data_IF_753152022027
#
_entry.id   IF_753152022027
#
_cell.length_a   1.000
_cell.length_b   1.000
_cell.length_c   1.000
_cell.angle_alpha   90.00
_cell.angle_beta   90.00
_cell.angle_gamma   90.00
#
_symmetry.space_group_name_H-M   'P 1'
#
loop_
_entity.id
_entity.type
_entity.pdbx_description
1 polymer ?
#
# COMPACT_ATOMS: atom_id res chain seq x y z
N UNK A 1 -33.48 16.69 17.01
CA UNK A 1 -32.98 17.40 17.88
C UNK A 1 -32.48 15.59 18.75
N UNK A 2 -31.23 14.89 18.56
CA UNK A 2 -30.64 14.12 19.34
C UNK A 2 -29.41 14.55 20.17
N UNK A 3 -29.54 15.08 20.82
CA UNK A 3 -28.45 15.13 21.95
C UNK A 3 -27.74 14.17 22.65
N UNK A 4 -26.46 14.19 23.26
CA UNK A 4 -25.43 13.62 24.07
C UNK A 4 -24.67 12.40 23.28
N UNK A 5 -23.54 13.12 22.86
CA UNK A 5 -22.38 12.37 22.65
C UNK A 5 -22.01 11.99 23.83
N UNK A 6 -21.95 10.87 24.71
CA UNK A 6 -21.21 10.96 25.88
C UNK A 6 -19.87 11.28 25.76
N UNK A 7 -19.36 12.42 26.58
CA UNK A 7 -18.09 12.47 26.39
C UNK A 7 -17.60 11.18 27.36
N UNK A 8 -16.90 10.59 26.75
CA UNK A 8 -15.84 9.39 27.72
C UNK A 8 -15.38 10.12 28.27
N UNK A 9 -14.73 9.32 29.87
CA UNK A 9 -14.25 10.14 31.07
C UNK A 9 -12.94 10.47 30.93
N UNK A 10 -12.20 10.29 29.65
CA UNK A 10 -11.04 10.23 29.40
C UNK A 10 -10.45 11.38 28.86
N UNK A 11 -11.56 12.48 29.11
CA UNK A 11 -11.34 13.74 27.99
C UNK A 11 -11.25 15.00 28.88
N UNK A 12 -11.17 14.41 30.55
CA UNK A 12 -10.35 15.38 31.87
C UNK A 12 -9.25 14.85 32.07
N UNK A 13 -8.23 13.88 31.95
CA UNK A 13 -7.13 13.12 31.91
C UNK A 13 -5.82 14.37 31.28
N UNK A 14 -5.71 15.19 32.47
CA UNK A 14 -4.35 15.99 32.37
C UNK A 14 -3.21 15.22 30.98
N UNK A 15 -2.55 15.56 29.98
CA UNK A 15 -1.31 14.71 29.67
C UNK A 15 -0.15 15.26 30.38
N UNK A 16 1.02 14.81 30.32
CA UNK A 16 2.54 14.52 30.81
C UNK A 16 2.94 14.47 29.72
N UNK A 17 4.03 15.19 30.19
CA UNK A 17 5.38 15.33 29.09
C UNK A 17 5.83 13.84 28.68
N UNK A 18 5.84 13.04 29.39
CA UNK A 18 6.28 11.49 28.79
C UNK A 18 5.08 11.26 27.87
N UNK A 19 3.89 12.08 27.78
CA UNK A 19 2.90 11.67 26.42
C UNK A 19 3.10 11.90 25.78
N UNK A 20 3.88 13.36 25.30
CA UNK A 20 4.33 14.17 24.39
C UNK A 20 5.49 13.30 23.72
N UNK A 21 6.58 13.06 24.76
CA UNK A 21 7.40 12.52 24.12
C UNK A 21 7.33 11.04 23.73
N UNK A 22 6.23 10.24 23.89
CA UNK A 22 5.99 9.00 23.45
C UNK A 22 5.32 9.44 22.30
N UNK A 23 4.69 10.50 21.58
CA UNK A 23 4.17 10.84 20.38
C UNK A 23 5.23 11.27 19.53
N UNK A 24 6.12 12.08 20.19
CA UNK A 24 7.38 12.85 18.84
C UNK A 24 8.12 11.94 18.57
N UNK A 25 9.09 10.92 19.83
CA UNK A 25 10.38 10.48 19.28
C UNK A 25 9.92 9.21 18.49
N UNK A 26 8.91 8.44 18.69
CA UNK A 26 8.58 7.53 17.54
C UNK A 26 7.94 7.79 16.41
N UNK A 27 7.33 8.96 16.18
CA UNK A 27 6.86 9.85 15.44
C UNK A 27 8.10 10.33 14.38
N UNK A 28 9.21 10.83 15.05
CA UNK A 28 9.70 11.51 13.65
C UNK A 28 10.45 10.38 13.38
N UNK A 29 10.86 9.51 14.18
CA UNK A 29 11.58 8.31 13.48
C UNK A 29 10.77 7.69 12.59
N UNK A 30 9.77 7.06 12.66
CA UNK A 30 8.53 6.94 11.81
C UNK A 30 8.40 7.89 10.60
N UNK A 31 8.81 9.16 10.77
CA UNK A 31 8.40 10.62 9.67
C UNK A 31 9.76 10.10 9.11
N UNK A 32 10.88 10.05 9.45
CA UNK A 32 12.17 10.18 9.00
C UNK A 32 12.50 9.17 8.09
N UNK A 33 12.11 7.65 8.52
CA UNK A 33 12.43 6.49 7.85
C UNK A 33 11.56 6.24 6.70
N UNK A 34 10.61 6.92 6.92
CA UNK A 34 8.90 6.54 5.34
C UNK A 34 8.83 7.88 4.72
N UNK A 35 9.06 8.96 5.04
CA UNK A 35 8.26 10.39 4.54
C UNK A 35 9.37 10.79 4.42
N UNK A 36 10.37 10.87 4.39
CA UNK A 36 12.39 11.70 3.78
C UNK A 36 13.25 10.92 3.50
N UNK A 37 12.98 11.38 2.44
CA UNK A 37 14.05 10.86 1.05
C UNK A 37 15.38 11.22 1.61
N UNK A 38 16.24 10.76 1.35
CA UNK A 38 17.57 11.17 1.42
C UNK A 38 18.53 10.31 0.47
N UNK A 39 19.79 10.92 -0.27
CA UNK A 39 20.80 10.47 -0.62
C UNK A 39 21.26 9.87 0.24
N UNK A 40 21.30 8.72 -0.91
CA UNK A 40 22.12 7.29 -0.84
C UNK A 40 23.06 6.92 -1.79
N UNK A 41 24.66 7.31 -1.83
CA UNK A 41 25.27 6.80 -2.82
C UNK A 41 24.89 8.21 -4.13
N UNK A 42 24.62 7.13 -5.38
CA UNK A 42 24.07 8.38 -6.28
C UNK A 42 22.22 8.31 -6.74
N UNK A 43 21.41 7.64 -5.78
CA UNK A 43 20.20 7.86 -6.03
C UNK A 43 19.44 8.01 -4.37
N UNK A 44 18.09 8.64 -4.70
CA UNK A 44 17.44 8.82 -3.60
C UNK A 44 16.63 7.94 -3.08
N UNK A 45 16.43 7.63 -1.94
CA UNK A 45 15.68 6.50 -1.29
C UNK A 45 15.04 7.09 -0.03
N UNK A 46 14.24 6.33 0.48
CA UNK A 46 13.64 6.92 2.20
C UNK A 46 14.17 5.67 3.10
N UNK A 47 14.27 5.63 4.44
CA UNK A 47 14.72 4.79 5.20
C UNK A 47 14.49 3.18 5.14
N UNK A 48 12.83 3.48 4.80
CA UNK A 48 11.94 2.24 4.80
C UNK A 48 12.85 1.54 3.03
N UNK A 49 13.50 1.99 2.31
CA UNK A 49 13.71 1.52 1.08
C UNK A 49 15.25 1.35 1.20
N UNK A 50 16.04 1.87 2.13
CA UNK A 50 17.55 1.49 2.44
C UNK A 50 17.67 0.02 3.07
N UNK A 51 16.74 -0.20 4.27
CA UNK A 51 16.65 -0.98 5.20
C UNK A 51 16.27 -2.31 4.23
N UNK A 52 15.02 -2.22 2.94
CA UNK A 52 14.75 -2.92 2.16
C UNK A 52 16.01 -3.50 1.24
N UNK A 53 16.70 -2.58 0.42
CA UNK A 53 17.51 -2.72 -0.07
C UNK A 53 19.01 -3.62 0.53
N UNK A 54 19.26 -2.78 2.04
CA UNK A 54 20.34 -3.93 2.33
C UNK A 54 19.63 -5.28 2.85
N UNK A 55 18.43 -5.20 3.51
CA UNK A 55 18.21 -7.06 3.50
C UNK A 55 18.62 -8.05 2.05
N UNK A 56 17.47 -7.39 0.98
CA UNK A 56 18.08 -7.89 -0.19
C UNK A 56 19.37 -8.13 -0.68
N UNK A 57 20.17 -7.22 -0.19
CA UNK A 57 21.40 -7.41 -0.69
C UNK A 57 22.56 -8.89 0.44
N UNK A 58 21.76 -8.58 1.47
CA UNK A 58 21.97 -9.94 2.35
C UNK A 58 21.23 -11.51 2.04
N UNK A 59 20.42 -11.91 1.89
CA UNK A 59 19.19 -12.37 1.12
C UNK A 59 18.71 -12.87 0.15
N UNK A 60 19.17 -11.70 -0.83
CA UNK A 60 18.69 -11.43 -2.29
C UNK A 60 19.10 -13.07 -3.16
N UNK A 61 19.37 -13.52 -3.16
CA UNK A 61 19.98 -15.40 -3.68
C UNK A 61 18.96 -16.34 -3.31
N UNK A 62 18.23 -16.10 -2.14
CA UNK A 62 17.55 -17.32 -1.57
C UNK A 62 16.11 -16.91 -1.68
N UNK A 63 15.70 -15.68 -1.96
CA UNK A 63 14.60 -15.03 -1.83
C UNK A 63 13.47 -15.44 -3.23
N UNK A 64 14.19 -16.08 -3.99
CA UNK A 64 13.10 -16.68 -5.29
C UNK A 64 12.67 -17.73 -5.05
N UNK A 65 13.71 -18.86 -4.20
CA UNK A 65 13.39 -20.26 -3.22
C UNK A 65 12.47 -20.03 -2.07
N UNK A 66 12.72 -18.91 -1.38
CA UNK A 66 12.13 -18.82 -0.58
C UNK A 66 9.89 -18.03 -0.55
N UNK A 67 10.09 -17.37 -1.53
CA UNK A 67 9.21 -16.95 -2.38
C UNK A 67 8.39 -17.98 -3.11
N UNK A 68 8.79 -18.89 -3.67
CA UNK A 68 8.18 -20.59 -3.86
C UNK A 68 7.80 -21.52 -3.06
N UNK A 69 8.46 -21.33 -1.70
CA UNK A 69 8.15 -22.20 -0.85
C UNK A 69 6.84 -21.31 -0.41
N UNK A 70 7.03 -20.21 0.21
CA UNK A 70 5.25 -19.42 0.76
C UNK A 70 4.92 -19.35 -0.41
N UNK A 71 4.97 -19.32 -1.24
CA UNK A 71 3.91 -19.58 -2.32
C UNK A 71 2.54 -21.12 -2.58
N UNK A 72 3.72 -21.63 -2.68
CA UNK A 72 3.15 -23.14 -2.70
C UNK A 72 2.58 -23.86 -0.92
N UNK A 73 2.86 -22.95 0.13
CA UNK A 73 2.82 -23.57 1.22
C UNK A 73 1.02 -22.98 1.45
N UNK A 74 0.85 -21.68 1.12
CA UNK A 74 -0.06 -20.83 0.74
C UNK A 74 -1.06 -21.57 0.04
N UNK A 75 -0.85 -22.49 -1.04
CA UNK A 75 -2.21 -23.25 -1.94
C UNK A 75 -2.22 -24.44 -1.55
N UNK A 76 -1.43 -25.24 -0.77
CA UNK A 76 -1.40 -25.85 -0.12
C UNK A 76 -2.48 -26.13 1.45
N UNK A 77 -2.09 -24.95 2.29
CA UNK A 77 -2.69 -25.20 3.19
C UNK A 77 -4.23 -24.40 3.24
N UNK A 78 -4.10 -23.72 1.66
CA UNK A 78 -5.78 -23.49 1.79
C UNK A 78 -6.82 -24.72 0.98
N UNK A 79 -5.92 -25.54 0.80
CA UNK A 79 -6.28 -26.77 0.32
C UNK A 79 -6.85 -27.40 1.15
N UNK A 80 -5.82 -27.65 1.79
CA UNK A 80 -6.05 -28.32 3.42
C UNK A 80 -6.75 -27.85 4.22
N UNK A 81 -7.55 -26.53 4.12
CA UNK A 81 -8.35 -25.96 5.31
C UNK A 81 -9.91 -25.81 4.16
N UNK A 82 -9.66 -25.76 3.37
CA UNK A 82 -11.41 -26.44 2.07
C UNK A 82 -11.49 -27.60 2.46
N UNK A 83 -10.66 -28.60 2.81
CA UNK A 83 -10.92 -30.14 2.84
C UNK A 83 -11.48 -30.33 4.26
N UNK A 84 -10.65 -29.69 5.49
CA UNK A 84 -10.83 -29.59 7.07
C UNK A 84 -12.00 -28.66 6.84
N UNK A 85 -12.42 -27.58 6.71
CA UNK A 85 -13.62 -26.56 6.85
C UNK A 85 -14.81 -27.53 7.04
N UNK A 86 -15.11 -28.64 6.11
CA UNK A 86 -16.13 -29.55 6.65
C UNK A 86 -16.17 -30.78 7.88
N UNK A 87 -15.31 -30.18 8.34
CA UNK A 87 -15.22 -31.05 9.83
C UNK A 87 -14.75 -30.14 10.96
N UNK A 88 -14.59 -28.89 10.83
CA UNK A 88 -14.75 -27.50 11.77
C UNK A 88 -16.07 -26.91 11.69
N UNK A 89 -16.44 -27.33 13.53
CA UNK A 89 -17.76 -26.12 13.82
C UNK A 89 -16.95 -24.62 14.19
N UNK A 90 -15.93 -24.25 13.73
CA UNK A 90 -15.23 -22.90 13.90
C UNK A 90 -15.49 -21.84 13.09
N UNK A 91 -16.57 -21.04 13.21
CA UNK A 91 -16.49 -19.73 12.43
C UNK A 91 -15.32 -19.30 12.25
N UNK A 92 -15.06 -19.13 10.73
CA UNK A 92 -13.96 -18.47 10.41
C UNK A 92 -12.89 -16.95 11.23
N UNK A 93 -14.43 -16.38 11.32
CA UNK A 93 -14.09 -15.05 12.26
C UNK A 93 -13.24 -14.98 13.42
N UNK A 94 -13.30 -16.43 14.14
CA UNK A 94 -12.96 -16.75 15.83
C UNK A 94 -11.32 -16.98 15.57
N UNK A 95 -10.71 -16.89 14.53
CA UNK A 95 -9.21 -17.18 14.63
C UNK A 95 -8.91 -16.81 13.61
N UNK A 96 -8.02 -15.16 13.79
CA UNK A 96 -7.16 -14.77 12.32
C UNK A 96 -6.36 -15.22 11.58
N UNK A 97 -5.65 -16.57 11.64
CA UNK A 97 -5.34 -17.58 11.11
C UNK A 97 -5.43 -18.01 9.87
N UNK A 98 -6.77 -18.70 10.56
CA UNK A 98 -7.44 -19.35 9.78
C UNK A 98 -8.03 -18.87 8.54
N UNK A 99 -8.54 -17.34 9.10
CA UNK A 99 -8.75 -16.43 7.68
C UNK A 99 -7.56 -16.22 6.85
N UNK A 100 -6.21 -16.21 7.38
CA UNK A 100 -5.25 -16.22 6.40
C UNK A 100 -5.48 -17.14 5.01
N UNK A 101 -5.69 -18.46 5.14
CA UNK A 101 -6.15 -19.76 4.31
C UNK A 101 -7.95 -20.26 3.96
N UNK A 102 -8.98 -19.00 4.46
CA UNK A 102 -9.83 -19.40 4.20
C UNK A 102 -10.67 -18.50 3.54
N UNK A 103 -9.97 -18.36 2.06
CA UNK A 103 -10.52 -17.64 0.76
C UNK A 103 -11.41 -18.10 -0.24
N UNK A 104 -11.34 -17.35 -0.82
CA UNK A 104 -12.99 -17.22 -1.49
C UNK A 104 -11.97 -18.33 -2.97
N UNK A 105 -13.25 -18.87 -3.97
CA UNK A 105 -12.39 -19.75 -4.70
C UNK A 105 -11.71 -19.04 -6.06
N UNK A 106 -11.54 -17.89 -6.24
CA UNK A 106 -11.05 -16.96 -7.10
C UNK A 106 -9.67 -16.87 -6.62
N UNK A 107 -9.41 -16.45 -5.12
CA UNK A 107 -8.22 -16.57 -4.64
C UNK A 107 -7.47 -17.47 -4.33
N UNK A 108 -8.19 -18.58 -4.43
CA UNK A 108 -7.87 -20.35 -4.30
C UNK A 108 -7.30 -20.77 -5.79
N UNK A 109 -7.88 -20.18 -6.47
CA UNK A 109 -7.51 -20.44 -8.17
C UNK A 109 -6.08 -19.86 -8.09
N UNK A 110 -6.11 -18.86 -7.93
CA UNK A 110 -4.68 -17.27 -8.20
C UNK A 110 -3.88 -18.69 -7.12
N UNK A 111 -3.61 -18.79 -6.19
CA UNK A 111 -2.93 -19.54 -4.94
C UNK A 111 -2.14 -20.99 -5.45
N UNK A 112 -3.53 -21.23 -6.30
CA UNK A 112 -2.61 -22.77 -6.92
C UNK A 112 -1.67 -22.67 -8.20
N UNK A 113 -2.91 -21.86 -8.60
CA UNK A 113 -1.69 -21.48 -10.74
C UNK A 113 -0.77 -20.37 -9.70
N UNK A 114 -0.57 -19.66 -9.30
CA UNK A 114 1.05 -18.89 -8.58
C UNK A 114 1.86 -20.05 -7.97
N UNK A 115 1.22 -20.84 -7.35
CA UNK A 115 2.43 -21.92 -7.02
C UNK A 115 2.58 -23.09 -8.16
N UNK A 116 2.34 -22.89 -9.04
CA UNK A 116 2.35 -23.55 -10.54
C UNK A 116 3.39 -23.01 -11.33
N UNK A 117 2.96 -22.13 -11.24
CA UNK A 117 3.80 -21.33 -12.19
C UNK A 117 5.17 -20.79 -11.48
N UNK A 118 5.64 -20.44 -9.93
CA UNK A 118 6.34 -20.52 -9.40
C UNK A 118 7.27 -21.60 -9.37
N UNK A 119 6.99 -22.80 -9.07
CA UNK A 119 7.81 -24.12 -9.01
C UNK A 119 8.18 -24.13 -10.93
N UNK A 120 7.50 -24.15 -12.00
CA UNK A 120 7.95 -24.02 -12.90
C UNK A 120 8.83 -23.11 -13.05
N UNK A 121 9.02 -21.84 -12.55
CA UNK A 121 9.99 -20.38 -12.84
C UNK A 121 11.12 -20.96 -12.39
N UNK A 122 11.02 -21.64 -10.41
CA UNK A 122 11.82 -21.81 -9.99
C UNK A 122 13.07 -22.88 -10.88
N UNK A 123 12.33 -24.15 -10.69
CA UNK A 123 12.89 -25.33 -11.32
C UNK A 123 13.20 -25.24 -12.63
N UNK A 124 13.00 -24.19 -13.32
CA UNK A 124 13.16 -24.18 -14.98
C UNK A 124 12.61 -25.18 -15.83
N UNK A 125 11.16 -25.57 -15.37
CA UNK A 125 10.83 -26.49 -15.76
C UNK A 125 9.36 -26.51 -16.10
N UNK A 126 9.14 -25.91 -17.67
CA UNK A 126 7.53 -25.25 -18.31
C UNK A 126 8.18 -25.12 -19.87
N UNK A 127 6.70 -24.97 -20.15
CA UNK A 127 6.97 -23.84 -21.72
C UNK A 127 7.79 -22.68 -21.26
N UNK A 128 9.00 -22.31 -22.70
CA UNK A 128 9.62 -21.29 -22.96
C UNK A 128 8.60 -20.12 -22.67
N UNK A 129 7.63 -19.75 -23.16
CA UNK A 129 6.73 -18.57 -22.91
C UNK A 129 6.48 -18.17 -21.46
N UNK A 130 6.49 -19.45 -20.47
CA UNK A 130 6.50 -18.86 -19.32
C UNK A 130 7.70 -18.92 -18.55
N UNK A 131 8.82 -19.54 -18.79
CA UNK A 131 10.03 -19.45 -17.96
C UNK A 131 11.20 -18.49 -18.66
N UNK A 132 10.47 -17.43 -19.43
CA UNK A 132 11.55 -16.56 -20.11
C UNK A 132 12.22 -15.64 -19.06
N UNK A 133 12.79 -14.72 -19.69
CA UNK A 133 13.51 -13.57 -18.86
C UNK A 133 12.88 -12.76 -19.14
N UNK A 134 11.67 -12.39 -19.63
CA UNK A 134 10.64 -11.56 -19.85
C UNK A 134 9.23 -11.79 -19.23
N UNK A 135 9.17 -12.73 -18.55
CA UNK A 135 7.63 -13.25 -18.29
C UNK A 135 7.88 -13.81 -17.02
N UNK A 136 7.83 -15.24 -16.26
CA UNK A 136 7.92 -15.55 -15.19
C UNK A 136 9.26 -15.54 -14.38
N UNK A 137 10.43 -15.15 -15.12
CA UNK A 137 11.50 -15.04 -14.54
C UNK A 137 11.33 -13.52 -13.57
N UNK A 138 10.91 -12.51 -14.30
CA UNK A 138 10.96 -10.74 -13.96
C UNK A 138 10.28 -11.11 -12.91
N UNK A 139 8.85 -11.95 -13.13
CA UNK A 139 7.96 -11.75 -11.66
C UNK A 139 9.03 -12.48 -10.44
N UNK A 140 9.51 -13.83 -10.89
CA UNK A 140 10.36 -14.73 -9.46
C UNK A 140 11.27 -13.90 -8.95
N UNK A 141 12.21 -13.34 -9.81
CA UNK A 141 13.49 -13.07 -9.05
C UNK A 141 13.80 -11.45 -9.24
N UNK A 142 12.89 -10.71 -9.93
CA UNK A 142 13.14 -9.22 -9.79
C UNK A 142 11.82 -8.60 -8.68
N UNK A 143 10.68 -8.80 -9.83
CA UNK A 143 9.26 -8.48 -8.54
C UNK A 143 9.20 -8.66 -7.68
N UNK A 144 8.66 -10.10 -7.16
CA UNK A 144 8.46 -10.95 -5.54
C UNK A 144 9.72 -10.60 -4.68
N UNK A 145 10.76 -10.82 -5.23
CA UNK A 145 11.89 -10.99 -3.87
C UNK A 145 11.61 -9.37 -3.66
N UNK A 146 11.37 -8.13 -4.05
CA UNK A 146 11.94 -6.56 -3.84
C UNK A 146 10.57 -6.56 -2.71
N UNK A 147 9.39 -7.15 -3.56
CA UNK A 147 7.75 -6.56 -3.02
C UNK A 147 7.88 -7.68 -1.15
N UNK A 148 8.58 -8.56 -1.08
CA UNK A 148 8.73 -9.56 -0.13
C UNK A 148 9.65 -9.08 1.07
N UNK A 149 10.56 -8.26 0.64
CA UNK A 149 11.71 -7.60 1.44
C UNK A 149 10.95 -6.24 1.97
N UNK A 150 10.08 -5.64 1.39
CA UNK A 150 9.42 -4.33 1.53
C UNK A 150 8.41 -4.68 2.85
N UNK A 151 7.85 -5.73 2.48
CA UNK A 151 6.50 -6.17 3.02
C UNK A 151 6.68 -6.91 4.22
N UNK A 152 8.55 -6.93 4.98
CA UNK A 152 8.87 -7.45 5.97
C UNK A 152 9.52 -5.91 6.65
N UNK A 153 9.44 -4.58 6.01
CA UNK A 153 10.21 -3.74 6.67
C UNK A 153 9.03 -2.70 7.03
N UNK A 154 8.27 -2.73 5.89
CA UNK A 154 6.80 -2.02 6.48
C UNK A 154 5.96 -2.31 7.58
N UNK A 155 5.40 -3.24 7.62
CA UNK A 155 4.89 -3.56 9.26
C UNK A 155 5.34 -3.44 10.03
N UNK A 156 6.86 -3.18 10.08
CA UNK A 156 7.93 -3.19 11.55
C UNK A 156 7.85 -1.71 11.95
N UNK A 157 7.59 -0.79 10.61
CA UNK A 157 7.88 0.95 10.97
C UNK A 157 6.61 1.10 11.13
N UNK A 158 5.30 0.59 10.15
CA UNK A 158 3.91 1.36 9.99
C UNK A 158 3.44 1.81 11.64
N UNK A 159 3.51 1.39 12.51
CA UNK A 159 3.19 1.69 13.41
C UNK A 159 3.60 2.48 13.98
N UNK A 160 4.91 2.81 13.82
CA UNK A 160 5.14 4.46 14.33
C UNK A 160 4.73 5.81 13.89
N UNK A 161 4.03 5.53 12.65
CA UNK A 161 3.31 6.55 12.01
C UNK A 161 2.28 6.24 12.68
N UNK A 162 1.21 5.10 12.31
CA UNK A 162 -0.08 5.12 12.53
C UNK A 162 -0.34 5.33 14.07
N UNK A 163 0.44 4.84 15.04
CA UNK A 163 -0.11 4.61 16.60
C UNK A 163 0.58 5.47 17.41
N UNK A 164 1.16 6.50 17.03
CA UNK A 164 2.13 6.98 18.44
C UNK A 164 1.51 9.08 17.82
N UNK A 165 0.46 8.20 16.80
CA UNK A 165 -0.41 10.29 17.20
C UNK A 165 0.42 11.09 16.16
N UNK A 166 1.12 11.03 14.51
CA UNK A 166 1.78 11.58 13.71
C UNK A 166 0.28 11.59 13.09
N UNK A 167 -0.32 10.70 12.44
CA UNK A 167 -1.65 10.63 11.49
C UNK A 167 -2.65 12.04 12.29
N UNK A 168 -2.88 12.11 13.75
CA UNK A 168 -3.62 12.89 14.12
C UNK A 168 -3.19 14.08 13.96
N UNK A 169 -2.00 14.38 14.54
CA UNK A 169 -1.47 15.71 14.05
C UNK A 169 -1.52 16.54 12.69
N UNK A 170 -0.68 15.83 11.76
CA UNK A 170 -0.59 15.93 10.50
C UNK A 170 -2.56 15.97 10.26
N UNK A 171 -2.75 15.18 10.27
CA UNK A 171 -4.47 14.58 10.10
C UNK A 171 -5.18 16.03 10.02
N UNK A 172 -5.38 16.67 11.86
CA UNK A 172 -5.92 17.89 12.05
C UNK A 172 -5.35 18.80 11.16
N UNK A 173 -4.06 19.59 10.83
CA UNK A 173 -3.56 20.85 10.49
C UNK A 173 -3.86 20.64 8.50
N UNK A 174 -3.78 19.34 8.12
CA UNK A 174 -4.46 18.87 6.59
C UNK A 174 -5.81 18.90 6.40
N UNK A 175 -6.98 18.83 7.46
CA UNK A 175 -8.37 18.28 7.47
C UNK A 175 -8.34 19.44 6.34
N UNK A 176 -8.46 20.98 6.66
CA UNK A 176 -8.83 22.19 6.29
C UNK A 176 -8.23 21.66 4.65
N UNK A 177 -7.50 21.39 3.86
CA UNK A 177 -6.94 21.23 2.82
C UNK A 177 -7.89 20.33 2.09
N UNK A 178 -7.33 19.07 2.47
CA UNK A 178 -7.49 17.78 2.64
C UNK A 178 -9.18 17.58 1.91
N UNK A 179 -10.21 18.37 3.20
CA UNK A 179 -11.58 17.50 2.69
C UNK A 179 -11.90 18.34 1.78
N UNK A 180 -12.00 19.98 1.15
CA UNK A 180 -12.60 20.49 0.01
C UNK A 180 -11.21 20.02 -1.54
N UNK A 181 -10.36 19.83 -1.14
CA UNK A 181 -9.51 19.40 -2.54
C UNK A 181 -9.89 18.12 -2.60
N UNK A 182 -9.69 17.14 -2.37
CA UNK A 182 -9.96 15.77 -2.54
C UNK A 182 -10.96 14.88 -1.73
N UNK A 183 -11.91 15.27 -0.90
CA UNK A 183 -12.92 14.85 -0.35
C UNK A 183 -12.73 13.73 0.64
N UNK A 184 -11.47 13.79 1.08
CA UNK A 184 -10.79 12.70 1.85
C UNK A 184 -10.39 13.35 3.29
N UNK A 185 -10.42 12.50 4.24
CA UNK A 185 -10.09 12.98 5.70
C UNK A 185 -8.69 13.73 5.86
N UNK A 186 -8.56 14.53 6.36
CA UNK A 186 -7.28 15.23 6.86
C UNK A 186 -6.12 14.01 6.89
N UNK A 187 -6.35 13.59 7.74
CA UNK A 187 -4.75 12.34 8.37
C UNK A 187 -4.56 11.48 7.27
N UNK A 188 -5.49 11.62 5.63
CA UNK A 188 -5.07 10.79 4.68
C UNK A 188 -3.91 11.25 4.20
N UNK A 189 -3.36 12.48 4.66
CA UNK A 189 -1.97 13.21 3.81
C UNK A 189 -0.74 12.86 4.58
N UNK A 190 -0.19 12.10 5.30
CA UNK A 190 0.20 10.64 6.01
C UNK A 190 0.63 10.04 5.23
N UNK A 191 -1.00 9.19 4.90
CA UNK A 191 -1.06 7.97 3.89
C UNK A 191 -0.67 8.48 2.17
N UNK A 192 -0.76 9.78 2.02
CA UNK A 192 -0.20 10.45 0.74
C UNK A 192 0.93 10.11 0.67
N UNK A 193 1.45 11.11 1.47
CA UNK A 193 2.93 11.00 1.29
C UNK A 193 3.82 10.11 1.52
N UNK A 194 3.40 9.10 2.78
CA UNK A 194 4.53 7.79 2.87
C UNK A 194 3.99 6.71 1.70
N UNK A 195 2.78 6.86 0.61
CA UNK A 195 2.47 6.56 -0.49
C UNK A 195 3.58 7.10 -1.53
N UNK A 196 3.56 8.54 -1.95
CA UNK A 196 4.57 9.10 -2.61
C UNK A 196 5.97 8.73 -2.64
N UNK A 197 6.56 8.31 -1.09
CA UNK A 197 7.71 8.87 -1.02
C UNK A 197 8.15 7.23 -0.94
N UNK A 198 7.40 6.30 -0.31
CA UNK A 198 7.77 5.13 -0.43
C UNK A 198 7.61 4.32 -1.42
N UNK A 199 6.26 3.54 -1.86
CA UNK A 199 5.90 2.63 -2.43
C UNK A 199 4.49 2.75 -2.35
N UNK A 200 4.06 2.55 -3.83
CA UNK A 200 2.52 2.29 -4.06
C UNK A 200 1.70 1.18 -3.33
N UNK A 201 2.51 -0.11 -2.68
CA UNK A 201 2.09 -1.06 -2.44
C UNK A 201 1.62 -0.93 -0.86
N UNK A 202 3.26 0.02 -0.26
CA UNK A 202 3.25 0.54 1.47
C UNK A 202 2.19 1.41 1.62
N UNK A 203 2.10 2.09 0.59
CA UNK A 203 0.68 3.33 0.39
C UNK A 203 -1.14 2.37 0.72
N UNK A 204 -0.57 1.56 0.11
CA UNK A 204 -2.23 0.70 -0.13
C UNK A 204 -2.25 -0.04 1.23
N UNK A 205 -1.07 -0.28 1.66
CA UNK A 205 -1.25 -0.82 3.17
C UNK A 205 -1.81 -0.21 4.60
N UNK A 206 -1.09 0.85 4.72
CA UNK A 206 -1.70 2.11 5.52
C UNK A 206 -3.27 2.31 5.07
N UNK A 207 -3.97 1.91 3.78
CA UNK A 207 -5.07 2.78 3.40
C UNK A 207 -5.58 1.32 3.88
N UNK A 208 -5.56 0.21 3.64
CA UNK A 208 -6.06 -0.69 4.11
C UNK A 208 -6.57 -0.90 5.54
N UNK A 209 -4.95 -0.92 6.50
CA UNK A 209 -5.27 -1.20 7.99
C UNK A 209 -6.52 0.05 8.52
N UNK A 210 -6.29 1.62 7.74
CA UNK A 210 -6.74 2.53 8.21
C UNK A 210 -8.67 2.14 8.30
N UNK A 211 -8.60 1.84 7.20
CA UNK A 211 -9.89 1.29 6.95
C UNK A 211 -10.82 0.60 7.64
N UNK A 212 -9.74 -1.22 7.76
CA UNK A 212 -9.99 -1.89 9.00
C UNK A 212 -10.45 -1.32 10.80
N UNK A 213 -9.33 -0.14 10.81
CA UNK A 213 -9.27 0.42 11.99
C UNK A 213 -10.85 1.42 12.13
N UNK A 214 -11.48 1.35 10.94
CA UNK A 214 -12.26 2.33 11.31
C UNK A 214 -12.42 3.75 10.99
N UNK A 215 -10.66 4.24 10.05
CA UNK A 215 -11.17 5.43 9.83
C UNK A 215 -11.22 6.28 8.69
N UNK A 216 -10.89 5.01 7.81
CA UNK A 216 -11.84 5.40 6.52
C UNK A 216 -12.79 4.91 5.99
N UNK A 217 -13.95 5.52 5.21
CA UNK A 217 -14.80 4.83 4.52
C UNK A 217 -14.55 3.76 3.23
N UNK A 218 -15.55 2.91 2.86
CA UNK A 218 -15.41 2.42 1.52
C UNK A 218 -14.69 3.43 0.31
N UNK A 219 -15.32 4.39 0.54
CA UNK A 219 -15.37 5.36 -0.99
C UNK A 219 -13.59 6.39 -0.69
N UNK A 220 -13.23 6.89 0.64
CA UNK A 220 -12.12 6.79 0.57
C UNK A 220 -11.19 6.11 0.78
N UNK A 221 -11.44 5.10 1.49
CA UNK A 221 -9.80 3.64 1.13
C UNK A 221 -10.06 3.61 -0.41
N UNK A 222 -10.71 3.44 -1.33
CA UNK A 222 -10.63 3.04 -2.29
C UNK A 222 -10.12 4.45 -3.27
N UNK A 223 -10.46 5.55 -2.74
CA UNK A 223 -9.94 6.76 -3.38
C UNK A 223 -8.40 6.58 -3.01
N UNK A 224 -8.14 6.93 -2.24
CA UNK A 224 -6.60 6.86 -1.53
C UNK A 224 -5.69 6.01 -2.35
N UNK A 225 -6.31 4.62 -1.96
CA UNK A 225 -5.08 3.35 -2.44
C UNK A 225 -5.09 3.84 -4.46
N UNK A 226 -6.41 4.37 -4.77
CA UNK A 226 -6.30 4.44 -6.36
C UNK A 226 -5.41 5.58 -7.08
N UNK A 227 -5.57 6.52 -6.50
CA UNK A 227 -4.68 8.27 -6.58
C UNK A 227 -3.92 8.77 -5.99
N UNK A 228 -3.56 7.71 -4.81
CA UNK A 228 -2.18 8.70 -4.09
C UNK A 228 -1.14 7.50 -4.13
N UNK A 229 -1.11 6.02 -3.84
CA UNK A 229 -0.49 5.11 -4.97
C UNK A 229 0.25 5.46 -5.58
N UNK A 230 1.17 6.35 -6.33
CA UNK A 230 1.84 6.66 -7.44
C UNK A 230 3.29 5.92 -7.38
N UNK A 231 3.86 5.95 -8.07
CA UNK A 231 5.18 5.26 -8.51
C UNK A 231 6.28 6.28 -7.38
N UNK A 232 7.26 5.79 -6.70
CA UNK A 232 8.29 6.69 -5.65
C UNK A 232 8.95 7.39 -6.26
N UNK A 233 9.53 8.39 -5.87
CA UNK A 233 10.77 9.00 -6.41
C UNK A 233 11.92 8.60 -6.94
N UNK A 234 12.05 7.79 -5.84
CA UNK A 234 13.38 6.60 -6.67
C UNK A 234 12.87 5.81 -7.49
N UNK A 235 11.87 5.48 -7.83
CA UNK A 235 11.66 4.67 -9.10
C UNK A 235 11.26 5.50 -10.52
N UNK A 236 10.98 6.75 -10.53
CA UNK A 236 10.87 7.49 -11.05
C UNK A 236 12.06 8.19 -11.43
N UNK A 237 13.10 8.17 -10.85
CA UNK A 237 14.46 8.83 -11.03
C UNK A 237 15.37 7.44 -11.87
N UNK A 238 14.94 6.11 -11.30
CA UNK A 238 15.40 5.14 -11.92
C UNK A 238 15.38 4.78 -13.80
N UNK A 239 13.26 5.04 -13.84
CA UNK A 239 13.16 5.34 -15.09
C UNK A 239 13.46 6.31 -15.77
N UNK A 240 14.08 7.13 -15.41
CA UNK A 240 14.28 8.82 -16.68
C UNK A 240 15.53 8.49 -16.56
N UNK A 241 16.66 7.67 -15.34
CA UNK A 241 18.01 7.91 -15.89
C UNK A 241 18.12 6.56 -17.00
N UNK A 242 17.55 5.24 -16.86
CA UNK A 242 17.20 4.10 -18.04
C UNK A 242 17.37 4.43 -19.49
N UNK A 243 16.26 5.62 -19.66
CA UNK A 243 15.77 6.43 -20.89
C UNK A 243 17.28 7.68 -21.21
N UNK A 244 18.07 8.07 -20.56
CA UNK A 244 19.20 8.66 -20.69
C UNK A 244 18.55 10.15 -20.89
N UNK A 245 17.79 10.30 -19.75
CA UNK A 245 16.85 11.99 -19.99
C UNK A 245 17.21 12.41 -18.26
N UNK A 246 18.04 11.90 -17.74
CA UNK A 246 18.44 12.16 -15.82
C UNK A 246 18.27 13.29 -15.59
N UNK A 247 19.02 14.41 -16.42
CA UNK A 247 19.07 16.42 -16.73
C UNK A 247 17.67 16.92 -16.47
N UNK A 248 16.35 15.49 -17.17
CA UNK A 248 15.16 16.19 -17.27
C UNK A 248 14.27 15.90 -16.22
N UNK A 249 14.88 15.28 -15.07
CA UNK A 249 14.30 14.64 -13.92
C UNK A 249 13.03 15.44 -12.94
N UNK A 250 13.74 16.95 -12.82
CA UNK A 250 13.14 17.92 -11.56
C UNK A 250 11.32 18.19 -12.61
N UNK A 251 11.53 18.55 -13.83
CA UNK A 251 10.51 18.83 -15.35
C UNK A 251 9.47 17.53 -15.08
N UNK A 252 10.43 16.62 -15.39
CA UNK A 252 9.71 15.08 -15.34
C UNK A 252 8.91 14.92 -14.08
N UNK A 253 9.50 14.88 -12.95
CA UNK A 253 8.84 14.74 -11.75
C UNK A 253 7.80 16.03 -11.38
N UNK A 254 7.88 16.82 -11.89
CA UNK A 254 7.12 17.84 -11.34
C UNK A 254 5.28 17.88 -12.32
N UNK A 255 5.74 16.93 -13.47
CA UNK A 255 4.81 16.61 -14.40
C UNK A 255 3.86 15.81 -13.78
N UNK A 256 4.71 14.50 -13.29
CA UNK A 256 4.42 13.55 -12.70
C UNK A 256 3.24 14.09 -11.06
N UNK A 257 3.69 14.70 -10.63
CA UNK A 257 2.94 15.49 -9.10
C UNK A 257 1.93 16.06 -9.68
N UNK A 258 2.19 17.30 -11.01
CA UNK A 258 1.12 17.87 -11.30
C UNK A 258 -0.18 17.11 -11.64
N UNK A 259 0.36 16.14 -12.63
CA UNK A 259 -0.86 15.46 -13.32
C UNK A 259 -1.22 14.20 -12.46
N UNK A 260 -0.80 13.51 -11.09
CA UNK A 260 -0.96 13.07 -9.96
C UNK A 260 -1.63 13.84 -8.83
N UNK A 261 -2.11 15.50 -8.76
CA UNK A 261 -2.50 15.95 -7.94
C UNK A 261 -4.10 16.31 -8.80
N UNK A 262 -3.75 16.65 -9.73
CA UNK A 262 -5.55 17.03 -10.64
C UNK A 262 -6.32 15.95 -10.89
N UNK A 263 -5.34 14.65 -10.89
CA UNK A 263 -6.25 13.37 -11.05
C UNK A 263 -6.77 13.31 -9.59
N UNK A 264 -5.41 13.25 -8.46
CA UNK A 264 -6.33 13.17 -6.99
C UNK A 264 -7.41 14.03 -6.71
N UNK A 265 -7.84 15.08 -7.32
CA UNK A 265 -8.65 16.04 -7.34
C UNK A 265 -9.95 15.60 -8.08
N UNK A 266 -9.46 15.30 -9.38
CA UNK A 266 -10.96 15.38 -10.56
C UNK A 266 -11.83 13.34 -10.05
N UNK A 267 -10.80 12.40 -9.84
CA UNK A 267 -10.86 11.10 -9.81
C UNK A 267 -12.16 10.74 -8.70
N UNK A 268 -11.74 11.34 -7.53
CA UNK A 268 -12.97 10.87 -6.24
C UNK A 268 -14.56 11.24 -6.73
N UNK A 269 -14.51 12.46 -7.67
CA UNK A 269 -15.75 12.85 -7.66
C UNK A 269 -16.62 12.46 -9.25
N UNK A 270 -15.56 11.33 -10.25
CA UNK A 270 -16.16 11.30 -11.27
C UNK A 270 -16.58 9.35 -10.75
N UNK A 271 -17.48 8.61 -11.58
CA UNK A 271 -17.67 7.39 -11.61
C UNK A 271 -16.49 6.29 -12.18
N UNK A 272 -16.17 5.57 -11.54
CA UNK A 272 -16.80 4.34 -10.53
C UNK A 272 -16.38 5.20 -9.01
N UNK A 273 -15.41 5.42 -8.51
CA UNK A 273 -15.42 6.37 -7.19
C UNK A 273 -16.17 7.12 -6.06
N UNK A 274 -17.53 8.23 -7.18
CA UNK A 274 -17.70 8.59 -6.62
C UNK A 274 -19.27 8.36 -6.78
N UNK A 275 -19.31 6.92 -6.92
CA UNK A 275 -20.53 5.92 -6.64
C UNK A 275 -20.29 4.84 -5.51
N UNK A 276 -18.78 4.77 -5.07
CA UNK A 276 -18.56 4.21 -3.63
C UNK A 276 -19.54 4.51 -2.38
N UNK A 277 -19.94 3.56 -1.81
CA UNK A 277 -20.41 4.21 -0.82
C UNK A 277 -19.65 4.76 0.55
N UNK A 278 -20.22 5.52 1.08
CA UNK A 278 -19.47 6.41 2.61
C UNK A 278 -19.38 5.62 3.67
N UNK A 279 -19.38 4.59 3.79
CA UNK A 279 -19.31 3.26 4.99
C UNK A 279 -18.34 3.25 5.72
N UNK A 280 -18.24 2.77 6.84
CA UNK A 280 -17.56 2.77 7.37
C UNK A 280 -17.32 0.54 7.37
N UNK A 281 -16.01 -0.08 7.75
CA UNK A 281 -15.89 -0.90 8.22
C UNK A 281 -16.88 -1.61 9.60
N UNK A 282 -17.86 -2.21 9.62
CA UNK A 282 -18.89 -2.49 10.29
C UNK A 282 -17.98 -2.84 11.43
N UNK A 283 -16.92 -3.52 12.01
CA UNK A 283 -16.77 -4.43 12.76
C UNK A 283 -16.04 -3.08 13.88
N UNK A 284 -15.58 -2.30 13.51
CA UNK A 284 -14.81 -1.23 14.03
C UNK A 284 -15.50 0.12 13.89
N UNK A 285 -16.52 0.32 13.28
CA UNK A 285 -17.35 1.55 13.29
C UNK A 285 -16.50 2.71 12.80
N UNK A 286 -16.80 4.12 13.24
CA UNK A 286 -16.41 5.29 13.14
C UNK A 286 -15.44 5.69 14.41
N UNK A 287 -14.49 5.74 13.88
CA UNK A 287 -13.45 5.94 15.15
C UNK A 287 -13.12 7.61 15.28
N UNK A 288 -12.98 8.17 13.58
CA UNK A 288 -12.30 9.63 13.08
C UNK A 288 -13.68 10.93 13.95
N UNK A 289 -13.32 11.81 14.47
CA UNK A 289 -13.41 13.04 14.78
C UNK A 289 -13.15 14.00 14.43
N UNK A 290 -13.39 14.65 12.88
CA UNK A 290 -12.42 16.04 12.89
C UNK A 290 -12.73 17.45 13.41
N UNK A 291 -13.83 17.57 14.26
CA UNK A 291 -13.92 18.76 14.32
C UNK A 291 -13.25 19.61 15.67
N UNK A 292 -12.95 20.43 15.42
CA UNK A 292 -12.31 21.52 16.03
C UNK A 292 -13.29 22.35 17.04
N UNK A 293 -12.76 21.59 17.90
CA UNK A 293 -13.28 22.21 19.39
C UNK A 293 -13.19 24.05 18.85
N UNK A 294 -14.61 24.86 19.23
CA UNK A 294 -14.94 26.14 19.73
C UNK A 294 -13.10 26.77 20.38
N UNK A 295 -12.99 27.82 19.50
CA UNK A 295 -11.93 28.48 21.00
C UNK A 295 -10.36 27.96 20.40
N UNK A 296 -10.37 26.74 19.88
CA UNK A 296 -8.65 25.71 20.33
C UNK A 296 -8.00 26.53 18.47
N UNK A 297 -6.91 26.43 19.08
CA UNK A 297 -5.95 26.95 17.61
C UNK A 297 -5.46 24.93 16.70
N UNK A 298 -5.31 25.07 15.81
CA UNK A 298 -5.30 23.77 14.78
C UNK A 298 -4.03 23.19 15.36
N UNK A 299 -2.88 23.78 15.95
CA UNK A 299 -1.87 23.15 15.89
C UNK A 299 -1.80 22.56 17.79
N UNK A 300 -2.52 23.28 18.89
CA UNK A 300 -2.46 23.27 19.92
C UNK A 300 -3.44 22.08 19.96
N UNK A 301 -4.69 21.57 19.47
CA UNK A 301 -5.32 20.18 19.41
C UNK A 301 -5.05 19.33 18.87
N UNK A 302 -4.28 19.79 17.24
CA UNK A 302 -3.63 18.32 16.64
C UNK A 302 -2.47 17.59 18.09
N UNK A 303 -1.52 18.28 18.58
CA UNK A 303 -0.42 18.13 19.32
C UNK A 303 -1.43 17.46 20.15
N UNK A 304 -2.26 17.97 21.26
CA UNK A 304 -2.74 17.28 22.29
C UNK A 304 -3.70 16.10 22.08
N UNK A 305 -4.42 15.59 20.53
CA UNK A 305 -4.76 14.45 19.97
C UNK A 305 -3.39 13.81 19.61
N UNK A 306 -2.71 13.94 19.16
CA UNK A 306 -1.83 12.95 19.04
C UNK A 306 -0.94 12.12 19.88
N UNK A 307 -0.56 12.77 21.26
CA UNK A 307 -0.31 12.81 22.71
C UNK A 307 -1.18 12.03 23.11
N UNK A 308 -2.60 12.51 23.30
CA UNK A 308 -3.93 10.93 23.11
C UNK A 308 -3.44 10.18 22.71
N UNK A 309 -3.36 9.26 21.46
CA UNK A 309 -3.06 8.50 20.68
C UNK A 309 -1.58 8.15 20.56
N UNK A 310 -0.86 8.38 21.52
CA UNK A 310 0.91 7.81 21.85
C UNK A 310 0.12 7.27 22.90
N UNK A 311 -0.46 8.11 23.74
CA UNK A 311 -0.79 7.10 25.73
C UNK A 311 -1.48 6.16 25.06
N UNK A 312 -2.43 5.74 24.51
CA UNK A 312 -2.64 4.22 23.95
C UNK A 312 -2.14 3.84 22.97
N UNK A 313 -0.93 4.07 22.15
CA UNK A 313 -0.07 3.18 21.78
C UNK A 313 -0.09 1.35 22.05
N UNK A 314 -0.05 0.71 21.41
CA UNK A 314 0.24 -1.12 22.08
C UNK A 314 1.61 -0.45 22.59
N UNK A 315 1.55 -1.92 23.12
CA UNK A 315 3.27 -1.82 23.61
C UNK A 315 4.17 -2.50 22.87
N UNK A 316 5.35 -2.34 22.64
CA UNK A 316 6.23 -2.63 21.69
C UNK A 316 5.84 -4.51 21.06
N UNK A 317 5.71 -5.01 21.84
CA UNK A 317 5.60 -6.93 21.86
C UNK A 317 4.27 -7.09 20.99
N UNK A 318 3.37 -6.23 21.42
CA UNK A 318 2.35 -6.13 20.62
C UNK A 318 2.02 -5.28 19.26
N UNK A 319 3.01 -4.40 19.30
CA UNK A 319 3.23 -3.90 17.86
C UNK A 319 4.18 -5.16 17.08
N UNK A 320 5.35 -5.71 17.36
CA UNK A 320 5.53 -6.53 16.89
C UNK A 320 4.95 -7.89 16.07
N UNK A 321 4.49 -8.26 17.45
CA UNK A 321 3.14 -9.36 17.24
C UNK A 321 2.11 -8.94 15.61
N UNK A 322 1.35 -8.15 15.99
CA UNK A 322 0.92 -7.42 15.02
C UNK A 322 1.36 -7.20 13.38
N UNK A 323 2.79 -6.87 13.65
CA UNK A 323 3.72 -6.63 12.28
C UNK A 323 3.84 -7.91 11.62
N UNK A 324 4.60 -9.11 12.33
CA UNK A 324 4.70 -10.67 12.50
C UNK A 324 3.33 -10.96 11.60
N UNK A 325 2.09 -10.67 12.34
CA UNK A 325 0.64 -11.26 11.38
C UNK A 325 0.48 -10.75 10.01
N UNK A 326 1.17 -9.35 10.37
CA UNK A 326 0.68 -8.72 8.60
C UNK A 326 1.80 -8.92 8.03
N UNK A 327 2.97 -9.93 8.11
CA UNK A 327 3.84 -9.76 7.29
C UNK A 327 3.75 -10.94 6.73
N UNK A 328 2.80 -12.20 7.32
CA UNK A 328 2.42 -13.34 7.09
C UNK A 328 1.30 -13.32 6.44
N UNK A 329 0.53 -12.68 6.54
CA UNK A 329 -0.91 -11.98 5.81
C UNK A 329 -0.62 -11.34 4.65
N UNK A 330 -0.36 -10.78 4.40
CA UNK A 330 0.60 -10.43 3.16
C UNK A 330 0.87 -11.06 2.05
N UNK A 331 2.18 -12.01 2.57
CA UNK A 331 3.05 -12.53 1.78
C UNK A 331 2.19 -14.35 1.19
N UNK A 332 1.24 -14.49 2.01
CA UNK A 332 0.35 -15.68 1.95
C UNK A 332 -1.03 -15.18 0.56
N UNK A 333 -1.33 -14.46 1.46
CA UNK A 333 -2.43 -13.19 0.00
C UNK A 333 -1.79 -12.91 -1.02
N UNK A 334 -0.75 -11.87 -0.89
CA UNK A 334 -0.24 -11.32 -2.57
C UNK A 334 0.62 -12.00 -3.16
N UNK A 335 1.56 -12.61 -2.64
CA UNK A 335 2.33 -13.46 -3.66
C UNK A 335 2.17 -14.20 -4.39
N UNK A 336 1.51 -15.23 -4.38
CA UNK A 336 0.39 -16.35 -5.23
C UNK A 336 -0.40 -15.37 -6.35
N UNK A 337 -1.02 -14.19 -6.01
CA UNK A 337 -1.68 -13.01 -6.68
C UNK A 337 -0.73 -12.62 -7.83
N UNK A 338 0.00 -12.00 -7.38
CA UNK A 338 1.36 -11.75 -8.15
C UNK A 338 2.05 -12.44 -9.28
N UNK A 339 2.57 -13.82 -8.90
CA UNK A 339 3.02 -14.79 -9.59
C UNK A 339 1.91 -15.15 -10.34
N UNK A 340 0.51 -15.42 -10.30
CA UNK A 340 -0.27 -15.98 -11.14
C UNK A 340 -1.12 -14.62 -11.93
N UNK A 341 -1.43 -13.71 -12.36
CA UNK A 341 -2.03 -12.77 -12.49
C UNK A 341 -0.65 -11.61 -13.04
N UNK A 342 0.22 -11.64 -12.46
CA UNK A 342 1.68 -10.40 -13.16
C UNK A 342 2.04 -11.41 -14.29
N UNK A 343 2.33 -12.89 -13.97
CA UNK A 343 2.76 -13.64 -15.41
C UNK A 343 1.92 -14.02 -16.06
N UNK A 344 0.48 -13.82 -15.74
CA UNK A 344 -0.31 -14.41 -16.93
C UNK A 344 -0.61 -13.01 -17.79
N UNK A 345 -0.38 -11.58 -17.18
CA UNK A 345 -0.58 -10.30 -17.77
C UNK A 345 1.10 -10.19 -18.47
N UNK A 346 2.01 -10.55 -18.07
CA UNK A 346 3.54 -10.43 -19.16
C UNK A 346 3.33 -11.64 -20.52
N UNK A 347 2.88 -12.68 -19.74
CA UNK A 347 2.63 -13.57 -20.88
C UNK A 347 1.56 -13.11 -22.18
N UNK A 348 0.44 -12.53 -21.94
CA UNK A 348 0.08 -11.90 -22.67
C UNK A 348 0.26 -10.84 -23.62
N UNK A 349 1.42 -9.72 -22.58
CA UNK A 349 2.09 -8.67 -23.47
C UNK A 349 2.60 -9.10 -24.33
N UNK A 350 3.63 -9.89 -24.10
CA UNK A 350 4.60 -10.52 -24.77
C UNK A 350 4.55 -11.63 -26.25
N UNK A 351 3.18 -12.05 -26.00
CA UNK A 351 3.11 -12.94 -26.85
C UNK A 351 1.95 -12.99 -27.82
N UNK A 352 1.34 -11.65 -26.91
CA UNK A 352 -0.15 -11.71 -28.05
C UNK A 352 -0.28 -9.95 -28.23
N UNK A 353 -1.33 -9.74 -29.62
CA UNK A 353 -1.31 -8.54 -29.35
C UNK A 353 -2.53 -7.53 -28.66
N UNK A 354 -3.17 -8.13 -27.46
CA UNK A 354 -4.16 -8.11 -26.69
C UNK A 354 -3.80 -6.61 -26.01
N UNK A 355 -3.10 -5.86 -25.64
CA UNK A 355 -2.78 -4.86 -25.23
C UNK A 355 -2.51 -3.73 -26.09
N UNK A 356 -1.73 -4.36 -27.12
CA UNK A 356 -2.22 -3.41 -28.72
C UNK A 356 -4.00 -2.87 -28.73
N UNK A 357 -4.59 -3.78 -29.11
CA UNK A 357 -6.26 -3.44 -29.22
C UNK A 357 -7.19 -3.06 -27.78
N UNK A 358 -6.41 -2.96 -26.55
CA UNK A 358 -7.34 -2.47 -25.38
C UNK A 358 -6.22 -0.88 -25.99
N UNK A 359 -5.63 -0.78 -26.15
CA UNK A 359 -4.60 0.48 -26.03
C UNK A 359 -4.99 1.44 -27.75
N UNK A 360 -6.22 0.60 -28.07
CA UNK A 360 -6.48 1.58 -29.59
C UNK A 360 -7.34 2.58 -28.91
N UNK A 361 -8.15 2.90 -28.69
CA UNK A 361 -9.09 3.77 -27.40
C UNK A 361 -8.23 5.00 -27.49
N UNK A 362 -7.05 4.72 -26.54
CA UNK A 362 -5.96 6.01 -26.33
C UNK A 362 -5.42 6.49 -27.32
N UNK A 363 -5.13 6.09 -28.51
CA UNK A 363 -4.43 6.48 -29.76
C UNK A 363 -5.13 7.92 -30.14
N UNK A 364 -6.27 8.21 -30.23
CA UNK A 364 -6.87 9.48 -30.62
C UNK A 364 -6.67 10.39 -29.52
N UNK A 365 -7.02 9.55 -28.29
CA UNK A 365 -6.10 11.18 -26.94
C UNK A 365 -4.45 11.42 -26.91
N UNK A 366 -3.82 10.58 -27.35
CA UNK A 366 -2.86 10.81 -27.43
C UNK A 366 -2.00 11.82 -28.34
N UNK A 367 -3.00 11.44 -30.02
CA UNK A 367 -2.86 11.91 -31.22
C UNK A 367 -3.61 13.59 -31.24
N UNK A 368 -4.59 13.76 -29.90
CA UNK A 368 -4.92 15.14 -29.79
C UNK A 368 -4.18 16.21 -28.73
N UNK A 369 -3.38 15.75 -27.90
CA UNK A 369 -2.41 15.67 -27.31
C UNK A 369 -0.79 15.81 -27.66
N UNK A 370 -0.81 15.68 -29.20
CA UNK A 370 0.27 15.75 -29.97
C UNK A 370 1.53 15.25 -29.36
N UNK A 371 1.52 13.74 -28.93
CA UNK A 371 2.37 12.85 -28.37
C UNK A 371 2.99 11.61 -29.76
N UNK A 372 4.13 12.10 -30.07
CA UNK A 372 4.88 11.44 -31.13
C UNK A 372 4.61 10.19 -30.87
N UNK A 373 4.17 9.46 -32.54
CA UNK A 373 4.45 8.35 -31.99
C UNK A 373 2.87 7.27 -31.56
N UNK A 374 2.16 8.38 -31.77
CA UNK A 374 1.12 7.85 -30.78
C UNK A 374 0.36 6.93 -30.60
N UNK A 375 0.53 5.46 -31.42
CA UNK A 375 0.30 4.11 -31.56
C UNK A 375 1.10 3.26 -30.94
N UNK A 376 2.12 3.47 -31.27
CA UNK A 376 3.71 3.20 -30.38
C UNK A 376 3.43 2.95 -28.46
N UNK A 377 3.24 4.38 -28.64
CA UNK A 377 3.23 4.68 -27.30
C UNK A 377 2.12 4.48 -26.58
N UNK A 378 0.65 4.25 -27.17
CA UNK A 378 -0.69 3.80 -26.50
C UNK A 378 -0.78 2.49 -25.36
N UNK A 379 0.27 1.59 -25.85
CA UNK A 379 0.27 0.12 -24.92
C UNK A 379 0.57 0.59 -23.70
N UNK A 380 2.16 1.00 -23.57
CA UNK A 380 3.00 1.29 -22.82
C UNK A 380 1.91 2.39 -21.26
N UNK A 381 0.81 2.79 -21.66
CA UNK A 381 -0.22 3.46 -20.38
C UNK A 381 -0.91 2.30 -20.13
N UNK A 382 -1.00 0.89 -20.36
CA UNK A 382 -1.55 -0.02 -19.75
C UNK A 382 -0.96 -1.22 -19.05
N UNK A 383 0.26 -1.35 -19.66
CA UNK A 383 1.40 -2.24 -19.13
C UNK A 383 1.73 -2.36 -18.40
#
# INVERSE_FOLDING_TARGET
MVTDAVPTRESEIALRTTDYLRFLVPSAIGAGLMLVPFRFGDTFNIGLGIIADFLHARVGSILPGLATLVIVLSAVATIAMVVVRRRLDTEPLANPILGMFLVGPTILVARVVGAITASMVLFQWGPAWLISDTTGRVILNELIPVIMVIFVVAPLLLPLVTDFGLMEFFGTLCSRIFRPLFTLPGRSSIDAIASWMGSAPVGVLITAQQYELGFYTEREAATIATTFSVVSVAWAFVIIDFVGLSEFFVPYYGAVVLSGTVAAIVMPRIPPLSRKRDVYYEQAGKQLTEALPPGRHLWSWGFELAARRARRAPRALALLQRATFNIYDIWFALLPLIMSIGVAALVVSEYTSIFNWLAVPLVPFLTVLGVPEASAAAPAFLV
#
